data_IF_217956451283
#
_entry.id   IF_217956451283
#
_cell.length_a   1.000
_cell.length_b   1.000
_cell.length_c   1.000
_cell.angle_alpha   90.00
_cell.angle_beta   90.00
_cell.angle_gamma   90.00
#
_symmetry.space_group_name_H-M   'P 1'
#
loop_
_entity.id
_entity.type
_entity.pdbx_description
1 polymer ?
#
# COMPACT_ATOMS: atom_id res chain seq x y z
N UNK A 1 -1.73 15.63 -22.83
CA UNK A 1 -2.07 16.38 -21.80
C UNK A 1 -3.36 15.62 -21.04
N UNK A 2 -3.46 14.71 -20.41
CA UNK A 2 -5.18 14.73 -19.95
C UNK A 2 -5.67 15.48 -18.60
N UNK A 3 -6.41 16.08 -18.73
CA UNK A 3 -6.69 16.95 -17.77
C UNK A 3 -7.74 16.21 -16.98
N UNK A 4 -7.46 15.99 -16.13
CA UNK A 4 -8.54 15.10 -15.50
C UNK A 4 -9.26 16.71 -14.67
N UNK A 5 -10.78 17.01 -14.34
CA UNK A 5 -11.26 17.56 -14.06
C UNK A 5 -11.70 17.35 -12.48
N UNK A 6 -11.01 17.58 -11.64
CA UNK A 6 -12.09 16.81 -10.30
C UNK A 6 -13.01 17.97 -9.53
N UNK A 7 -13.74 17.44 -9.17
CA UNK A 7 -14.61 18.36 -8.64
C UNK A 7 -14.36 18.06 -7.02
N UNK A 8 -15.06 19.21 -6.58
CA UNK A 8 -14.47 19.28 -5.14
C UNK A 8 -15.99 18.69 -4.37
N UNK A 9 -15.48 17.84 -3.72
CA UNK A 9 -16.59 17.04 -3.20
C UNK A 9 -15.62 15.88 -2.30
N UNK A 10 -16.36 15.77 -1.04
CA UNK A 10 -15.89 13.85 -0.70
C UNK A 10 -16.25 13.01 -1.88
N UNK A 11 -15.01 12.46 -2.26
CA UNK A 11 -15.18 11.43 -3.19
C UNK A 11 -14.27 10.08 -2.64
N UNK A 12 -15.65 9.06 -2.14
CA UNK A 12 -14.88 7.69 -2.42
C UNK A 12 -14.59 7.24 -3.23
N UNK A 13 -13.38 6.66 -3.84
CA UNK A 13 -13.19 6.17 -5.07
C UNK A 13 -12.90 4.48 -5.18
N UNK A 14 -13.32 3.94 -6.35
CA UNK A 14 -13.60 2.77 -6.45
C UNK A 14 -12.44 2.11 -6.50
N UNK A 15 -12.18 0.78 -5.41
CA UNK A 15 -11.20 0.14 -5.60
C UNK A 15 -11.14 -0.85 -7.67
N UNK A 16 -9.59 -0.66 -7.54
CA UNK A 16 -9.35 -1.77 -8.63
C UNK A 16 -9.36 -2.98 -8.29
N UNK A 17 -10.08 -4.08 -8.99
CA UNK A 17 -9.50 -5.18 -8.27
C UNK A 17 -8.36 -6.01 -9.54
N UNK A 18 -7.83 -6.94 -8.43
CA UNK A 18 -6.94 -8.14 -9.60
C UNK A 18 -7.72 -8.43 -10.84
N UNK A 19 -6.79 -8.55 -12.08
CA UNK A 19 -7.15 -8.46 -13.37
C UNK A 19 -7.69 -7.40 -13.87
N UNK A 20 -7.36 -6.11 -13.17
CA UNK A 20 -7.51 -4.54 -13.86
C UNK A 20 -6.62 -3.97 -14.48
N UNK A 21 -5.79 -3.82 -15.73
CA UNK A 21 -5.05 -3.76 -16.12
C UNK A 21 -4.38 -2.63 -15.28
N UNK A 22 -4.67 -1.38 -14.44
CA UNK A 22 -3.98 -0.50 -13.55
C UNK A 22 -2.84 -0.53 -13.45
N UNK A 23 -3.21 -2.45 -12.13
CA UNK A 23 -2.72 -2.88 -11.28
C UNK A 23 -1.72 -4.04 -12.05
N UNK A 24 -1.33 -3.96 -12.85
CA UNK A 24 -0.14 -4.52 -13.69
C UNK A 24 0.79 -3.88 -14.00
N UNK A 25 0.55 -2.17 -14.21
CA UNK A 25 1.58 -1.30 -14.67
C UNK A 25 2.63 -1.03 -13.68
N UNK A 26 3.45 -0.09 -14.35
CA UNK A 26 4.35 0.66 -13.10
C UNK A 26 3.81 1.88 -13.85
N UNK A 27 3.13 2.56 -12.20
CA UNK A 27 3.15 3.93 -12.13
C UNK A 27 3.83 4.97 -12.19
N UNK A 28 3.63 5.91 -12.88
CA UNK A 28 4.45 7.20 -13.08
C UNK A 28 4.81 7.98 -12.07
N UNK A 29 6.31 8.79 -12.50
CA UNK A 29 6.23 9.35 -11.37
C UNK A 29 5.78 10.83 -11.21
N UNK A 30 5.17 11.64 -9.73
CA UNK A 30 4.89 12.99 -10.09
C UNK A 30 5.54 13.94 -10.12
N UNK A 31 5.53 14.83 -10.73
CA UNK A 31 6.68 15.78 -11.54
C UNK A 31 6.72 16.90 -9.93
N UNK A 32 5.42 17.15 -9.89
CA UNK A 32 5.26 18.01 -8.70
C UNK A 32 4.37 17.80 -7.57
N UNK A 33 5.15 17.02 -6.21
CA UNK A 33 4.60 16.76 -5.55
C UNK A 33 3.59 17.98 -4.59
N UNK A 34 3.76 18.82 -4.69
CA UNK A 34 2.66 20.15 -4.18
C UNK A 34 1.78 20.57 -4.66
N UNK A 35 1.86 19.93 -5.76
CA UNK A 35 0.25 20.47 -6.91
C UNK A 35 -1.12 20.37 -6.46
N UNK A 36 -1.76 21.11 -6.57
CA UNK A 36 -3.29 20.75 -6.36
C UNK A 36 -3.59 19.27 -6.26
N UNK A 37 -3.55 18.65 -8.08
CA UNK A 37 -4.36 17.17 -8.28
C UNK A 37 -3.65 16.36 -7.30
N UNK A 38 -2.47 16.68 -6.80
CA UNK A 38 -1.71 15.72 -5.88
C UNK A 38 -3.00 15.92 -4.36
N UNK A 39 -2.58 17.03 -4.01
CA UNK A 39 -3.32 17.38 -2.30
C UNK A 39 -4.96 16.79 -3.21
N UNK A 40 -5.67 17.00 -3.79
CA UNK A 40 -7.20 16.53 -4.05
C UNK A 40 -7.52 15.08 -4.30
N UNK A 41 -6.11 14.58 -4.62
CA UNK A 41 -5.87 12.72 -4.74
C UNK A 41 -5.63 12.10 -3.65
N UNK A 42 -4.75 13.01 -2.79
CA UNK A 42 -4.28 12.01 -1.33
C UNK A 42 -5.87 12.11 -0.20
N UNK A 43 -6.53 13.31 -0.40
CA UNK A 43 -7.79 13.89 0.29
C UNK A 43 -8.84 12.60 -0.05
N UNK A 44 -9.24 12.29 -1.46
CA UNK A 44 -10.21 11.45 -1.76
C UNK A 44 -9.51 10.02 -1.60
N UNK A 45 -8.15 9.31 -1.84
CA UNK A 45 -7.97 8.16 -0.87
C UNK A 45 -7.75 8.02 0.76
N UNK A 46 -7.45 8.93 1.41
CA UNK A 46 -7.93 9.17 2.60
C UNK A 46 -9.04 8.97 2.90
N UNK A 47 -10.32 9.50 2.44
CA UNK A 47 -11.82 9.32 2.70
C UNK A 47 -12.04 8.22 2.11
N UNK A 48 -11.08 7.81 0.88
CA UNK A 48 -11.61 6.17 0.97
C UNK A 48 -11.03 4.88 1.84
N UNK A 49 -10.08 5.47 2.04
CA UNK A 49 -9.56 4.22 3.39
C UNK A 49 -10.15 4.42 4.37
N UNK A 50 -11.09 5.56 5.09
CA UNK A 50 -11.71 5.70 6.30
C UNK A 50 -13.18 4.85 6.09
N UNK A 51 -13.71 5.08 5.00
CA UNK A 51 -14.80 4.82 4.38
C UNK A 51 -14.77 2.83 4.76
N UNK A 52 -14.00 2.29 3.66
CA UNK A 52 -13.74 0.80 4.30
C UNK A 52 -13.71 0.37 5.91
N UNK A 53 -14.02 1.23 6.72
CA UNK A 53 -13.77 0.84 8.64
C UNK A 53 -12.94 0.25 8.98
N UNK A 54 -11.92 0.98 8.83
CA UNK A 54 -10.22 0.57 9.72
C UNK A 54 -9.71 -0.96 8.83
N UNK A 55 -10.05 -1.21 8.10
CA UNK A 55 -9.63 -2.76 7.31
C UNK A 55 -8.35 -2.76 6.40
N UNK A 56 -8.16 -1.74 5.96
CA UNK A 56 -6.81 -1.42 5.28
C UNK A 56 -5.97 -0.60 6.60
N UNK A 57 -4.81 -1.14 5.80
CA UNK A 57 -3.32 0.07 6.32
C UNK A 57 -2.75 0.65 5.37
N UNK A 58 -3.11 0.58 4.27
CA UNK A 58 -2.27 1.49 3.62
C UNK A 58 -3.35 0.91 1.75
N UNK A 59 -2.74 2.40 1.12
CA UNK A 59 -3.41 2.29 -0.28
C UNK A 59 -2.52 2.84 -1.36
N UNK A 60 -2.53 2.43 -2.27
CA UNK A 60 -1.69 3.42 -3.20
C UNK A 60 -2.43 3.87 -4.35
N UNK A 61 -2.18 5.03 -5.11
CA UNK A 61 -3.00 5.60 -6.50
C UNK A 61 -3.62 4.52 -7.16
N UNK A 62 -2.38 3.51 -7.83
CA UNK A 62 -3.06 2.98 -8.74
C UNK A 62 -4.39 1.99 -8.30
N UNK A 63 -4.55 1.91 -7.33
CA UNK A 63 -5.92 0.79 -6.48
C UNK A 63 -6.73 1.63 -6.97
N UNK A 64 -7.05 2.94 -7.09
CA UNK A 64 -8.22 3.95 -6.95
C UNK A 64 -7.89 4.48 -8.39
N UNK A 65 -7.04 3.52 -9.48
CA UNK A 65 -7.03 4.22 -11.00
C UNK A 65 -6.29 4.98 -11.45
N UNK A 66 -5.52 5.47 -10.80
CA UNK A 66 -4.43 6.60 -10.93
C UNK A 66 -3.45 5.76 -11.08
N UNK A 67 -2.59 6.17 -12.80
CA UNK A 67 -1.31 5.25 -12.44
C UNK A 67 -0.36 6.35 -11.86
N UNK A 68 0.17 6.84 -10.82
CA UNK A 68 0.87 7.60 -10.08
C UNK A 68 1.69 7.45 -8.94
N UNK A 69 2.59 7.34 -8.92
CA UNK A 69 4.18 7.00 -7.71
C UNK A 69 3.76 7.58 -6.18
N UNK A 70 2.51 7.30 -5.45
CA UNK A 70 2.11 8.12 -4.47
C UNK A 70 1.00 6.62 -3.99
N UNK A 71 1.49 6.61 -2.66
CA UNK A 71 0.73 5.83 -1.66
C UNK A 71 0.32 6.49 -0.23
N UNK A 72 -0.21 6.19 0.69
CA UNK A 72 -0.84 6.05 1.58
C UNK A 72 -0.57 5.20 2.49
N UNK A 73 -0.18 4.65 3.94
CA UNK A 73 0.01 4.05 5.10
C UNK A 73 0.34 4.67 6.43
N UNK A 74 -0.38 4.16 7.40
CA UNK A 74 -0.25 3.91 8.96
C UNK A 74 -0.24 2.56 9.37
N UNK A 75 0.84 2.58 10.40
CA UNK A 75 0.58 1.45 10.90
C UNK A 75 0.32 1.56 12.30
N UNK A 76 -1.28 0.96 13.17
CA UNK A 76 -1.83 1.03 14.46
C UNK A 76 -0.21 0.23 15.59
N UNK A 77 -0.41 0.97 16.69
CA UNK A 77 0.11 0.42 17.59
C UNK A 77 0.06 -1.16 18.10
N UNK A 78 -1.39 -1.60 17.97
CA UNK A 78 -1.49 -3.28 18.02
C UNK A 78 -0.61 -4.22 16.77
N UNK A 79 -0.87 -3.60 15.67
CA UNK A 79 0.12 -3.63 14.84
C UNK A 79 2.05 -3.93 14.91
N UNK A 80 2.17 -3.02 15.15
CA UNK A 80 3.31 -2.52 15.65
C UNK A 80 4.36 -3.91 16.41
N UNK A 81 5.37 -4.22 16.19
CA UNK A 81 6.20 -5.58 16.98
C UNK A 81 7.36 -4.39 17.64
N UNK A 82 7.29 -3.36 17.63
CA UNK A 82 8.27 -2.08 18.68
C UNK A 82 6.88 -1.51 19.60
N UNK A 83 5.54 -1.37 19.16
CA UNK A 83 4.65 -0.97 19.91
C UNK A 83 4.38 0.60 19.56
N UNK A 84 5.00 1.38 18.39
CA UNK A 84 5.20 2.38 18.13
C UNK A 84 4.08 2.79 16.86
N UNK A 85 3.31 3.65 16.96
CA UNK A 85 2.31 4.20 16.16
C UNK A 85 3.33 4.75 15.13
N UNK A 86 2.99 4.19 13.75
CA UNK A 86 3.32 5.11 12.50
C UNK A 86 2.04 5.56 12.45
N UNK A 87 2.16 6.83 12.58
CA UNK A 87 0.94 8.18 12.22
C UNK A 87 0.84 7.86 10.66
N UNK A 88 -0.24 8.01 10.38
CA UNK A 88 -0.46 8.14 8.66
C UNK A 88 0.75 8.76 7.90
N UNK A 89 1.36 8.04 7.02
CA UNK A 89 2.24 8.97 6.16
C UNK A 89 1.81 8.52 4.42
N UNK A 90 1.90 10.11 3.75
CA UNK A 90 1.37 10.14 2.65
C UNK A 90 3.16 10.21 1.82
N UNK A 91 3.46 9.33 1.11
CA UNK A 91 4.97 9.39 0.34
C UNK A 91 4.72 9.16 -1.31
N UNK A 92 4.86 10.18 -1.48
CA UNK A 92 5.19 10.56 -2.88
C UNK A 92 6.88 10.19 -3.73
N UNK A 93 6.81 9.74 -4.25
CA UNK A 93 7.33 8.70 -5.47
C UNK A 93 8.62 7.89 -4.30
N UNK A 94 7.98 6.97 -4.03
CA UNK A 94 8.99 6.12 -3.11
C UNK A 94 10.02 5.22 -3.69
N UNK A 95 11.22 5.37 -2.93
CA UNK A 95 12.17 4.74 -3.00
C UNK A 95 12.43 3.68 -1.90
N UNK A 96 12.68 2.31 -2.47
CA UNK A 96 13.09 1.55 -1.26
C UNK A 96 14.29 0.84 -1.00
N UNK A 97 15.12 0.96 -0.31
CA UNK A 97 16.48 -0.24 -0.51
C UNK A 97 16.35 -1.02 1.12
N UNK A 98 16.84 -2.46 1.02
CA UNK A 98 17.00 -3.49 1.36
C UNK A 98 17.83 -3.34 2.44
N UNK A 99 18.38 -3.15 3.81
CA UNK A 99 19.11 -3.09 4.91
C UNK A 99 19.27 -4.38 5.31
N UNK A 100 18.53 -5.61 4.98
CA UNK A 100 18.83 -6.96 5.39
C UNK A 100 18.55 -8.41 4.55
N UNK A 101 19.38 -9.36 4.74
CA UNK A 101 19.13 -10.41 3.63
C UNK A 101 17.79 -11.07 4.50
N UNK A 102 18.02 -10.84 5.81
CA UNK A 102 16.78 -11.54 6.78
C UNK A 102 14.98 -11.15 6.22
N UNK A 103 14.92 -12.42 5.48
CA UNK A 103 13.57 -12.35 5.40
C UNK A 103 12.20 -13.16 6.87
N UNK A 104 10.87 -12.32 6.47
CA UNK A 104 10.15 -13.09 7.18
C UNK A 104 8.80 -13.25 6.64
N UNK A 105 8.28 -14.75 6.73
CA UNK A 105 6.56 -14.74 6.31
C UNK A 105 5.68 -14.41 7.03
N UNK A 106 4.83 -13.85 6.33
CA UNK A 106 3.22 -13.55 7.64
C UNK A 106 2.35 -13.23 6.30
N UNK A 107 1.08 -13.57 6.61
CA UNK A 107 -0.09 -13.28 5.63
C UNK A 107 -0.53 -11.76 5.52
N UNK A 108 -0.16 -12.01 4.03
CA UNK A 108 -1.20 -10.31 3.75
C UNK A 108 -2.32 -10.82 2.63
N UNK A 109 -3.24 -9.45 3.22
CA UNK A 109 -4.40 -9.48 2.34
C UNK A 109 -4.39 -7.95 1.11
N UNK A 110 -5.49 -7.59 0.62
CA UNK A 110 -5.18 -6.73 -0.52
C UNK A 110 -6.52 -5.74 -0.56
N UNK A 111 -7.03 -5.08 -0.63
CA UNK A 111 -8.07 -4.25 -0.71
C UNK A 111 -8.41 -4.94 -2.36
N UNK A 112 -7.78 -4.85 -3.05
CA UNK A 112 -7.52 -5.46 -4.57
C UNK A 112 -7.94 -6.89 -4.67
N UNK A 113 -7.33 -7.60 -3.88
CA UNK A 113 -7.77 -9.04 -3.58
C UNK A 113 -8.37 -9.37 -2.36
N UNK A 114 -9.94 -8.88 -2.74
CA UNK A 114 -10.98 -9.08 -1.67
C UNK A 114 -11.10 -10.49 -1.52
N UNK A 115 -11.26 -10.95 0.18
CA UNK A 115 -11.65 -11.93 0.71
C UNK A 115 -10.44 -12.94 0.48
N UNK A 116 -9.36 -12.51 0.04
CA UNK A 116 -8.03 -13.34 0.19
C UNK A 116 -7.10 -12.94 0.77
N UNK A 117 -6.26 -14.35 1.39
CA UNK A 117 -5.14 -13.71 2.30
C UNK A 117 -3.84 -15.15 1.55
N UNK A 118 -2.69 -14.24 1.94
CA UNK A 118 -1.76 -15.34 1.71
C UNK A 118 -0.45 -15.02 2.10
N UNK A 119 0.24 -16.52 2.19
CA UNK A 119 2.01 -15.95 2.88
C UNK A 119 2.45 -15.05 2.32
N UNK A 120 3.40 -14.54 2.25
CA UNK A 120 4.25 -13.57 1.68
C UNK A 120 5.53 -13.75 2.55
N UNK A 121 6.84 -14.09 1.74
CA UNK A 121 8.09 -13.24 2.55
C UNK A 121 8.60 -12.19 1.83
N UNK A 122 8.89 -11.48 3.26
CA UNK A 122 9.22 -9.79 2.72
C UNK A 122 10.81 -9.90 3.55
N UNK A 123 12.09 -9.26 3.21
CA UNK A 123 13.02 -8.65 3.89
C UNK A 123 12.23 -7.77 5.33
N UNK A 124 12.90 -8.26 6.49
CA UNK A 124 12.50 -7.44 7.56
C UNK A 124 12.82 -6.14 7.82
N UNK A 125 13.98 -5.64 7.72
CA UNK A 125 14.00 -4.26 7.32
C UNK A 125 14.41 -3.44 5.83
N UNK A 126 13.84 -2.39 5.76
CA UNK A 126 14.01 -1.97 5.13
C UNK A 126 14.29 -0.21 4.93
N UNK A 127 14.93 0.72 4.44
CA UNK A 127 15.06 1.62 4.27
C UNK A 127 14.27 2.59 3.06
N UNK A 128 13.19 3.05 3.45
CA UNK A 128 12.36 3.81 2.34
C UNK A 128 12.89 5.43 2.25
N UNK A 129 12.30 6.40 1.24
CA UNK A 129 12.13 7.67 0.81
C UNK A 129 11.46 8.04 -0.19
N UNK A 130 11.00 9.48 -0.46
CA UNK A 130 10.10 10.23 -0.99
C UNK A 130 9.96 11.46 -0.68
N UNK A 131 8.84 11.82 -0.74
CA UNK A 131 7.91 13.65 -0.60
C UNK A 131 7.28 13.10 -0.12
N UNK A 132 6.75 14.24 0.85
CA UNK A 132 5.85 14.48 1.60
C UNK A 132 4.53 15.54 0.69
N UNK A 133 3.79 16.11 1.03
CA UNK A 133 3.06 17.16 0.02
C UNK A 133 3.34 18.28 0.41
N UNK A 134 4.21 18.64 1.04
CA UNK A 134 4.97 19.68 0.63
C UNK A 134 6.26 20.42 0.11
N UNK A 135 6.57 18.91 -0.37
CA UNK A 135 7.94 18.69 -1.17
C UNK A 135 8.90 18.18 0.12
N UNK A 136 8.93 18.35 1.04
CA UNK A 136 9.88 18.02 1.87
C UNK A 136 10.49 16.25 1.49
N UNK A 137 11.72 16.41 1.63
CA UNK A 137 11.86 14.63 1.41
C UNK A 137 11.87 13.95 2.98
N UNK A 138 11.51 12.54 2.59
CA UNK A 138 11.20 11.59 3.83
C UNK A 138 12.11 10.38 3.45
N UNK A 139 12.43 10.61 4.72
CA UNK A 139 13.68 9.04 4.81
C UNK A 139 13.66 8.59 5.99
N UNK A 140 13.25 7.27 6.20
CA UNK A 140 12.92 6.14 7.37
C UNK A 140 13.35 4.99 7.23
N UNK A 141 13.69 4.74 8.10
CA UNK A 141 13.87 2.52 8.22
C UNK A 141 13.30 2.57 8.99
N UNK A 142 12.52 1.22 8.05
CA UNK A 142 11.23 0.29 8.64
C UNK A 142 12.27 -1.05 9.08
N UNK A 143 11.01 -1.62 9.87
CA UNK A 143 11.77 -2.87 10.33
C UNK A 143 9.57 -3.78 10.50
N UNK A 144 9.94 -5.00 10.49
CA UNK A 144 8.72 -6.08 10.93
C UNK A 144 7.57 -5.80 9.71
N UNK A 145 6.30 -5.06 10.49
CA UNK A 145 5.03 -5.03 9.73
C UNK A 145 5.47 -3.67 9.39
N UNK A 146 5.47 -2.76 9.90
CA UNK A 146 6.13 -1.49 9.07
C UNK A 146 6.57 -1.93 7.98
N UNK A 147 7.71 -2.29 7.49
CA UNK A 147 8.41 -2.87 6.87
C UNK A 147 7.88 -3.51 5.54
N UNK A 148 6.93 -4.49 6.01
CA UNK A 148 6.09 -4.95 5.09
C UNK A 148 4.87 -3.90 4.71
N UNK A 149 4.33 -3.47 4.87
CA UNK A 149 3.27 -2.30 4.83
C UNK A 149 3.86 -1.64 3.95
N UNK A 150 4.67 -0.68 3.89
CA UNK A 150 5.32 0.00 2.86
C UNK A 150 5.73 -0.99 1.83
N UNK A 151 6.54 -2.47 1.66
CA UNK A 151 6.96 -3.34 0.64
C UNK A 151 5.62 -3.70 0.04
N UNK A 152 4.14 -4.14 0.41
CA UNK A 152 3.16 -4.36 -0.10
C UNK A 152 2.56 -2.86 -1.37
N UNK A 153 2.83 -1.58 -0.36
CA UNK A 153 1.81 -0.44 -1.10
C UNK A 153 2.71 -0.07 -2.01
N UNK A 154 3.70 0.08 -2.22
CA UNK A 154 5.10 -0.32 -3.29
C UNK A 154 5.11 -0.82 -4.25
N UNK A 155 4.67 -2.13 -4.11
CA UNK A 155 4.62 -3.26 -5.57
C UNK A 155 3.33 -3.04 -6.24
N UNK A 156 2.40 -2.17 -5.61
CA UNK A 156 0.96 -1.79 -6.37
C UNK A 156 1.71 -0.71 -7.18
N UNK A 157 3.01 0.00 -6.84
CA UNK A 157 3.32 1.30 -8.12
C UNK A 157 4.25 0.47 -9.17
N UNK A 158 4.61 -0.96 -8.71
CA UNK A 158 5.47 -1.60 -10.03
C UNK A 158 4.82 -2.58 -10.86
N UNK A 159 3.27 -2.62 -10.25
CA UNK A 159 2.53 -3.48 -11.08
C UNK A 159 1.95 -4.69 -10.50
N UNK A 160 2.47 -4.92 -9.35
CA UNK A 160 2.73 -6.25 -8.71
C UNK A 160 1.54 -6.15 -7.40
N UNK A 161 0.90 -7.53 -7.27
CA UNK A 161 0.06 -7.75 -6.27
C UNK A 161 0.60 -8.73 -5.64
N UNK A 162 0.40 -9.17 -4.20
CA UNK A 162 0.77 -9.91 -3.13
C UNK A 162 1.19 -11.46 -3.77
N UNK A 163 -0.33 -11.88 -4.57
CA UNK A 163 -0.20 -12.93 -4.69
C UNK A 163 1.00 -13.75 -5.60
N UNK A 164 1.82 -12.55 -6.78
CA UNK A 164 2.75 -12.90 -7.10
C UNK A 164 4.15 -12.82 -6.66
N UNK A 165 4.00 -12.46 -5.31
CA UNK A 165 4.88 -12.41 -4.19
C UNK A 165 5.11 -13.93 -3.57
N UNK A 166 3.89 -14.55 -3.39
CA UNK A 166 4.08 -15.54 -2.79
C UNK A 166 4.68 -17.07 -3.54
N UNK A 167 6.04 -17.29 -2.40
CA UNK A 167 6.56 -18.69 -2.79
C UNK A 167 5.84 -20.01 -2.98
N UNK A 168 4.87 -19.99 -2.24
CA UNK A 168 3.93 -21.32 -2.03
C UNK A 168 2.16 -20.44 -2.25
N UNK A 169 2.00 -20.95 -3.32
CA UNK A 169 0.20 -20.45 -3.63
C UNK A 169 -0.90 -21.18 -2.79
N UNK A 170 -0.26 -22.48 -2.37
CA UNK A 170 -1.16 -23.29 -1.47
C UNK A 170 -1.24 -22.53 -0.62
N UNK A 171 -0.39 -21.75 0.21
CA UNK A 171 -1.22 -21.03 1.03
C UNK A 171 -2.27 -19.77 1.14
N UNK A 172 -3.00 -19.62 -0.12
CA UNK A 172 -3.77 -18.60 -0.48
C UNK A 172 -4.81 -19.10 -0.22
N UNK A 173 -5.62 -18.38 0.71
CA UNK A 173 -7.05 -19.39 1.18
C UNK A 173 -7.90 -18.12 1.47
N UNK A 174 -9.48 -18.02 1.19
CA UNK A 174 -10.07 -17.28 2.12
C UNK A 174 -10.22 -16.87 3.39
N UNK A 175 -10.31 -15.90 3.54
CA UNK A 175 -10.19 -15.20 4.97
C UNK A 175 -11.74 -16.09 5.82
N UNK A 176 -12.70 -16.30 4.96
CA UNK A 176 -13.71 -16.76 5.68
C UNK A 176 -13.18 -18.42 6.33
N UNK A 177 -12.29 -18.61 5.82
CA UNK A 177 -11.71 -20.20 5.38
C UNK A 177 -10.58 -20.57 7.04
N UNK A 178 -10.30 -18.89 7.28
CA UNK A 178 -9.09 -18.68 8.47
C UNK A 178 -9.41 -19.54 9.26
N UNK A 179 -10.52 -19.55 9.93
CA UNK A 179 -11.00 -20.79 11.01
C UNK A 179 -10.80 -21.85 11.18
N UNK A 180 -10.83 -22.76 10.26
CA UNK A 180 -10.49 -23.88 10.16
C UNK A 180 -8.82 -24.72 10.14
N UNK A 181 -7.91 -23.50 9.57
CA UNK A 181 -6.73 -23.58 9.79
C UNK A 181 -5.80 -23.60 10.94
N UNK A 182 -6.62 -22.56 11.89
CA UNK A 182 -6.15 -22.77 13.29
C UNK A 182 -5.93 -23.58 14.00
N UNK A 183 -6.41 -25.11 13.96
CA UNK A 183 -6.65 -26.48 14.98
C UNK A 183 -6.17 -27.69 14.04
N UNK A 184 -4.81 -26.95 13.38
CA UNK A 184 -3.91 -27.96 12.99
C UNK A 184 -2.65 -27.79 13.76
#
# INVERSE_FOLDING_TARGET
MIKFEWKAGMAILKIAKMGHPILCKKAKTIEDPTSKDVKILVKDMLETLDDLGGGGVGLAAPQVHVSLQLIIFEVPTDRSETEENIPLTILINPKIQMLTKKTETDWEGCLSVPGLRGKVERPKKIKYSGFDLNGNKIETIAEGFHARVVQHEYDHLLGILYPQRMKDISSLQFISEARHTSNG
#
